data_IF_861341938321
#
_entry.id   IF_861341938321
#
_cell.length_a   1.000
_cell.length_b   1.000
_cell.length_c   1.000
_cell.angle_alpha   90.00
_cell.angle_beta   90.00
_cell.angle_gamma   90.00
#
_symmetry.space_group_name_H-M   'P 1'
#
loop_
_entity.id
_entity.type
_entity.pdbx_description
1 polymer ?
#
# COMPACT_ATOMS: atom_id res chain seq x y z
N UNK A 1 24.16 26.73 -7.68
CA UNK A 1 23.49 25.44 -7.30
C UNK A 1 22.87 25.71 -5.43
N UNK A 2 23.03 26.55 -5.12
CA UNK A 2 22.73 26.40 -3.93
C UNK A 2 21.10 26.81 -3.14
N UNK A 3 20.64 27.64 -3.91
CA UNK A 3 19.46 28.63 -3.20
C UNK A 3 18.23 27.02 -3.57
N UNK A 4 18.33 26.35 -4.37
CA UNK A 4 17.74 25.14 -4.75
C UNK A 4 17.85 24.13 -3.76
N UNK A 5 18.60 23.59 -3.47
CA UNK A 5 19.14 22.64 -2.41
C UNK A 5 18.60 23.13 -0.88
N UNK A 6 18.91 24.43 -0.43
CA UNK A 6 18.97 24.77 0.32
C UNK A 6 16.90 24.76 1.00
N UNK A 7 16.17 25.31 -0.19
CA UNK A 7 14.80 25.35 -0.58
C UNK A 7 14.30 23.78 -0.17
N UNK A 8 14.96 22.90 -0.71
CA UNK A 8 14.44 21.46 -0.99
C UNK A 8 14.46 21.11 0.51
N UNK A 9 15.57 20.97 1.20
CA UNK A 9 16.14 21.13 2.69
C UNK A 9 14.97 21.07 3.43
N UNK A 10 14.48 22.66 3.09
CA UNK A 10 13.93 23.22 4.47
C UNK A 10 12.09 22.71 4.26
N UNK A 11 11.73 22.67 2.80
CA UNK A 11 10.46 21.99 2.60
C UNK A 11 10.95 20.24 3.34
N UNK A 12 11.60 19.91 2.99
CA UNK A 12 11.20 18.32 3.54
C UNK A 12 11.11 18.53 5.09
N UNK A 13 12.49 19.56 5.45
CA UNK A 13 12.03 19.64 7.10
C UNK A 13 10.91 19.73 7.63
N UNK A 14 10.03 20.68 7.05
CA UNK A 14 8.64 20.57 7.57
C UNK A 14 7.68 19.44 7.06
N UNK A 15 7.45 19.02 5.68
CA UNK A 15 6.88 17.68 5.38
C UNK A 15 7.07 16.68 6.27
N UNK A 16 8.29 16.15 6.41
CA UNK A 16 8.94 15.11 7.33
C UNK A 16 9.03 15.60 9.29
N UNK A 17 8.79 16.80 8.93
CA UNK A 17 8.75 17.12 10.66
C UNK A 17 7.79 16.54 11.72
N UNK A 18 7.40 17.03 12.90
CA UNK A 18 6.49 16.19 13.71
C UNK A 18 4.74 16.47 13.39
N UNK A 19 4.81 17.35 12.91
CA UNK A 19 3.61 18.69 13.16
C UNK A 19 2.84 18.05 11.84
N UNK A 20 3.89 17.68 10.60
CA UNK A 20 2.84 17.45 9.10
C UNK A 20 3.36 16.48 9.13
N UNK A 21 3.78 15.07 9.58
CA UNK A 21 4.72 13.66 9.11
C UNK A 21 2.60 12.85 8.68
N UNK A 22 1.68 13.26 9.82
CA UNK A 22 0.59 12.18 9.87
C UNK A 22 -0.04 13.05 7.95
N UNK A 23 -0.20 14.35 7.67
CA UNK A 23 -0.85 15.21 6.52
C UNK A 23 0.10 14.44 5.49
N UNK A 24 1.12 14.78 5.57
CA UNK A 24 2.85 14.27 4.46
C UNK A 24 2.40 12.82 4.19
N UNK A 25 2.22 11.72 5.44
CA UNK A 25 2.15 9.97 4.95
C UNK A 25 0.86 10.38 4.16
N UNK A 26 -0.12 10.79 4.59
CA UNK A 26 -1.88 10.89 4.00
C UNK A 26 -1.48 10.74 2.64
N UNK A 27 -1.09 11.82 2.56
CA UNK A 27 -1.22 12.70 0.67
C UNK A 27 -0.03 11.79 -0.05
N UNK A 28 1.01 11.26 0.36
CA UNK A 28 1.73 10.38 0.00
C UNK A 28 0.69 9.25 -0.09
N UNK A 29 0.26 8.34 0.58
CA UNK A 29 -0.47 7.12 0.30
C UNK A 29 -1.72 7.58 -0.45
N UNK A 30 -2.19 8.61 -0.70
CA UNK A 30 -3.39 9.01 -1.56
C UNK A 30 -2.36 9.30 -3.14
N UNK A 31 -1.03 9.93 -2.66
CA UNK A 31 -0.52 9.97 -4.53
C UNK A 31 -0.26 9.26 -5.35
N UNK A 32 0.50 8.07 -4.48
CA UNK A 32 0.47 6.98 -5.25
C UNK A 32 -0.47 5.87 -5.39
N UNK A 33 -1.10 5.39 -4.38
CA UNK A 33 -2.49 4.83 -4.74
C UNK A 33 -3.23 4.91 -6.06
N UNK A 34 -3.38 6.58 -6.12
CA UNK A 34 -4.05 7.62 -7.09
C UNK A 34 -3.71 7.16 -9.04
N UNK A 35 -1.82 7.45 -8.35
CA UNK A 35 -1.20 6.85 -9.75
C UNK A 35 -1.27 5.72 -9.92
N UNK A 36 -1.09 4.65 -8.87
CA UNK A 36 -1.14 2.82 -8.91
C UNK A 36 -2.43 2.56 -10.08
N UNK A 37 -3.66 3.39 -9.20
CA UNK A 37 -4.64 3.06 -10.75
C UNK A 37 -5.07 3.81 -11.48
N UNK A 38 -4.27 4.69 -11.83
CA UNK A 38 -4.70 5.62 -12.90
C UNK A 38 -3.51 4.74 -14.64
N UNK A 39 -2.14 4.07 -13.33
CA UNK A 39 -1.31 3.48 -14.69
C UNK A 39 -2.01 1.84 -14.62
N UNK A 40 -3.07 1.66 -13.74
CA UNK A 40 -3.43 0.33 -13.73
C UNK A 40 -4.29 0.01 -14.92
N UNK A 41 -5.32 0.96 -14.56
CA UNK A 41 -6.14 1.51 -15.65
C UNK A 41 -5.65 2.16 -17.36
N UNK A 42 -4.93 2.83 -17.04
CA UNK A 42 -4.36 2.64 -18.43
C UNK A 42 -3.72 1.67 -19.19
N UNK A 43 -3.14 0.61 -18.62
CA UNK A 43 -2.34 -0.46 -19.00
C UNK A 43 -3.34 -1.53 -19.52
N UNK A 44 -4.96 -1.69 -18.60
CA UNK A 44 -5.95 -2.01 -19.13
C UNK A 44 -6.38 -1.53 -20.66
N UNK A 45 -6.62 -0.13 -20.97
CA UNK A 45 -7.35 0.07 -21.60
C UNK A 45 -6.17 -0.05 -23.45
N UNK A 46 -5.07 0.00 -23.01
CA UNK A 46 -4.13 -0.31 -23.77
C UNK A 46 -3.90 -1.45 -24.17
N UNK A 47 -3.86 -2.40 -23.41
CA UNK A 47 -4.00 -3.82 -24.01
C UNK A 47 -5.92 -4.45 -23.99
N UNK A 48 -6.74 -3.63 -24.47
CA UNK A 48 -7.66 -3.68 -24.46
C UNK A 48 -8.85 -4.41 -23.79
N UNK A 49 -8.62 -4.68 -22.45
CA UNK A 49 -8.84 -5.59 -21.57
C UNK A 49 -10.28 -4.40 -21.17
N UNK A 50 -9.80 -2.97 -20.82
CA UNK A 50 -11.31 -2.28 -20.70
C UNK A 50 -11.49 -1.79 -21.94
N UNK A 51 -12.63 -0.93 -21.76
CA UNK A 51 -12.72 -0.28 -22.93
C UNK A 51 -13.69 1.37 -22.53
N UNK A 52 -12.99 1.81 -21.20
CA UNK A 52 -13.12 3.07 -20.69
C UNK A 52 -12.19 3.07 -19.87
N UNK A 53 -12.59 4.39 -19.65
CA UNK A 53 -11.86 4.81 -18.22
C UNK A 53 -12.41 4.88 -16.72
N UNK A 54 -12.45 4.57 -15.86
CA UNK A 54 -13.34 5.13 -14.75
C UNK A 54 -12.74 5.93 -13.30
N UNK A 55 -12.96 7.23 -13.85
CA UNK A 55 -12.63 8.06 -12.55
C UNK A 55 -13.02 8.02 -11.65
N UNK A 56 -14.06 7.34 -11.24
CA UNK A 56 -15.01 7.13 -9.70
C UNK A 56 -14.15 6.11 -9.37
N UNK A 57 -13.77 5.05 -9.68
CA UNK A 57 -12.56 3.50 -9.46
C UNK A 57 -11.81 4.86 -8.46
N UNK A 58 -10.65 5.32 -9.57
CA UNK A 58 -9.57 6.51 -8.92
C UNK A 58 -10.05 7.12 -7.78
N UNK A 59 -11.86 7.73 -8.07
CA UNK A 59 -11.45 8.67 -6.41
C UNK A 59 -12.01 7.72 -5.46
N UNK A 60 -12.72 6.44 -5.33
CA UNK A 60 -12.46 5.77 -4.09
C UNK A 60 -11.58 5.04 -3.73
N UNK A 61 -10.46 4.46 -4.80
CA UNK A 61 -9.27 4.07 -4.53
C UNK A 61 -8.36 5.25 -3.18
N UNK A 62 -8.59 6.60 -3.89
CA UNK A 62 -7.85 7.68 -3.22
C UNK A 62 -8.39 7.74 -2.17
N UNK A 63 -9.87 7.88 -1.58
CA UNK A 63 -10.47 7.97 -0.83
C UNK A 63 -10.11 6.76 0.07
N UNK A 64 -10.09 5.64 0.29
CA UNK A 64 -9.66 4.36 1.04
C UNK A 64 -8.33 4.67 1.25
N UNK A 65 -7.22 5.31 0.02
CA UNK A 65 -5.74 5.67 1.07
C UNK A 65 -5.74 6.69 1.88
N UNK A 66 -6.91 7.41 2.32
CA UNK A 66 -6.70 8.06 3.56
C UNK A 66 -6.74 7.27 4.87
N UNK A 67 -7.35 6.05 4.89
CA UNK A 67 -7.41 5.32 5.96
C UNK A 67 -6.31 4.66 6.24
N UNK A 68 -5.99 4.01 4.98
CA UNK A 68 -4.42 3.40 4.96
C UNK A 68 -3.21 4.33 5.55
N UNK A 69 -3.24 5.56 5.09
CA UNK A 69 -1.95 6.41 5.69
C UNK A 69 -2.25 6.75 6.85
N UNK A 70 -3.55 7.09 7.78
CA UNK A 70 -3.80 7.15 9.51
C UNK A 70 -3.24 5.68 9.93
N UNK A 71 -3.71 4.68 9.49
CA UNK A 71 -3.64 3.62 9.59
C UNK A 71 -1.92 3.02 10.18
N UNK A 72 -0.94 3.36 9.01
CA UNK A 72 0.06 2.98 8.93
C UNK A 72 1.06 4.08 9.95
N UNK A 73 0.69 5.14 9.67
CA UNK A 73 1.32 5.88 10.35
C UNK A 73 1.21 5.82 11.81
N UNK A 74 0.05 5.67 12.32
CA UNK A 74 0.25 5.36 14.21
C UNK A 74 0.45 3.94 14.30
N UNK A 75 0.50 3.32 13.35
CA UNK A 75 0.80 1.88 13.64
C UNK A 75 2.33 1.55 13.33
N UNK A 76 3.21 2.25 12.56
CA UNK A 76 4.33 2.55 12.92
C UNK A 76 4.86 3.47 14.26
N UNK A 77 4.25 4.24 14.33
CA UNK A 77 4.59 4.93 15.73
C UNK A 77 4.79 4.11 16.57
N UNK A 78 3.29 3.44 16.88
CA UNK A 78 3.04 2.43 18.34
C UNK A 78 4.18 1.67 18.25
N UNK A 79 4.46 0.77 16.66
CA UNK A 79 5.41 -0.02 16.97
C UNK A 79 6.70 0.26 17.31
N UNK A 80 7.43 1.32 16.91
CA UNK A 80 8.68 2.02 17.07
C UNK A 80 9.15 2.32 18.90
N UNK A 81 7.76 3.03 19.47
CA UNK A 81 7.26 3.58 20.84
C UNK A 81 7.36 1.98 21.71
N UNK A 82 6.77 0.65 21.11
CA UNK A 82 6.58 -0.40 22.34
C UNK A 82 7.84 -1.47 21.86
N UNK A 83 8.24 -1.11 20.58
CA UNK A 83 9.73 -1.92 20.60
C UNK A 83 11.10 -0.96 19.84
N UNK A 84 11.79 -0.23 20.73
CA UNK A 84 12.72 0.84 20.23
C UNK A 84 14.07 -0.18 19.90
N UNK A 85 14.86 0.93 19.03
CA UNK A 85 16.09 0.02 18.62
C UNK A 85 15.50 -0.52 17.22
N UNK A 86 17.00 -0.96 16.90
CA UNK A 86 17.17 -1.31 15.28
C UNK A 86 18.33 -2.64 15.30
N UNK A 87 18.17 -3.26 16.25
CA UNK A 87 18.52 -4.53 16.33
C UNK A 87 18.08 -5.64 15.16
N UNK A 88 18.61 -6.59 15.05
CA UNK A 88 17.83 -7.74 13.92
C UNK A 88 16.51 -8.23 14.69
N UNK A 89 17.28 -8.85 16.00
CA UNK A 89 15.88 -9.44 16.72
C UNK A 89 14.90 -8.27 16.90
N UNK A 90 15.18 -7.11 17.03
CA UNK A 90 13.85 -5.89 17.37
C UNK A 90 13.21 -5.89 15.96
N UNK A 91 13.80 -6.09 15.01
CA UNK A 91 13.19 -6.01 13.56
C UNK A 91 12.10 -6.71 13.33
N UNK A 92 13.26 -7.74 13.54
CA UNK A 92 12.11 -9.19 12.90
C UNK A 92 10.76 -9.71 14.22
N UNK A 93 10.30 -9.26 15.29
CA UNK A 93 9.49 -8.70 16.34
C UNK A 93 8.15 -7.89 15.86
N UNK A 94 8.93 -6.52 14.96
CA UNK A 94 8.42 -5.55 14.32
C UNK A 94 7.58 -6.58 12.85
N UNK A 95 8.50 -6.59 12.31
CA UNK A 95 8.16 -7.65 10.92
C UNK A 95 6.76 -8.94 11.22
N UNK A 96 7.27 -9.52 12.32
CA UNK A 96 6.21 -10.25 12.69
C UNK A 96 4.70 -10.17 13.08
N UNK A 97 4.95 -9.03 14.22
CA UNK A 97 3.53 -7.98 14.38
C UNK A 97 2.83 -7.68 13.24
N UNK A 98 3.68 -7.31 12.25
CA UNK A 98 3.01 -6.41 11.15
C UNK A 98 2.53 -7.85 10.09
N UNK A 99 3.03 -8.42 10.22
CA UNK A 99 2.40 -9.74 9.32
C UNK A 99 1.29 -10.52 10.02
N UNK A 100 1.24 -10.53 11.29
CA UNK A 100 0.14 -11.23 12.37
C UNK A 100 -1.02 -10.43 12.36
N UNK A 101 -0.80 -8.98 12.59
CA UNK A 101 -2.11 -8.31 13.18
C UNK A 101 -2.33 -7.16 11.94
N UNK A 102 -1.19 -6.44 11.39
CA UNK A 102 -1.38 -5.33 10.47
C UNK A 102 -2.29 -6.08 9.37
N UNK A 103 -1.14 -6.68 8.31
CA UNK A 103 -1.05 -7.39 6.69
C UNK A 103 -2.96 -7.91 6.89
N UNK A 104 -3.12 -9.07 8.01
CA UNK A 104 -4.26 -9.66 7.78
C UNK A 104 -5.56 -8.58 8.29
N UNK A 105 -5.06 -7.75 8.77
CA UNK A 105 -6.94 -6.24 8.99
C UNK A 105 -7.04 -5.58 7.95
N UNK A 106 -5.45 -5.48 7.33
CA UNK A 106 -5.60 -4.80 5.63
C UNK A 106 -6.09 -5.45 4.80
N UNK A 107 -5.90 -6.76 4.72
CA UNK A 107 -6.34 -7.77 3.80
C UNK A 107 -8.44 -7.79 3.97
N UNK A 108 -8.27 -7.83 5.18
CA UNK A 108 -10.35 -8.04 5.17
C UNK A 108 -10.58 -6.88 5.19
N UNK A 109 -9.69 -5.68 5.40
CA UNK A 109 -10.39 -4.22 5.22
C UNK A 109 -10.78 -4.33 3.24
N UNK A 110 -9.46 -4.93 2.64
CA UNK A 110 -9.49 -4.40 1.04
C UNK A 110 -10.48 -5.30 0.42
N UNK A 111 -10.68 -6.26 0.84
CA UNK A 111 -11.44 -7.72 0.65
C UNK A 111 -13.19 -7.16 0.75
N UNK A 112 -13.15 -6.78 1.87
CA UNK A 112 -14.83 -5.80 2.14
C UNK A 112 -15.27 -4.70 1.33
N UNK A 113 -13.81 -3.69 1.43
CA UNK A 113 -13.87 -2.82 0.29
C UNK A 113 -14.20 -3.24 -0.76
N UNK A 114 -13.89 -4.29 -1.46
CA UNK A 114 -14.12 -4.64 -2.81
C UNK A 114 -15.05 -5.43 -3.22
N UNK A 115 -16.12 -6.19 -1.86
CA UNK A 115 -17.14 -6.67 -2.00
C UNK A 115 -18.58 -5.68 -1.96
N UNK A 116 -18.27 -4.72 -1.24
CA UNK A 116 -18.74 -3.65 -1.32
C UNK A 116 -19.13 -2.51 -2.73
N UNK A 117 -18.37 -2.39 -3.45
CA UNK A 117 -17.68 -1.65 -4.69
C UNK A 117 -18.30 -2.66 -6.19
N UNK A 118 -18.19 -3.87 -6.12
CA UNK A 118 -18.52 -4.52 -7.31
C UNK A 118 -19.98 -5.07 -7.54
N UNK A 119 -20.51 -5.27 -5.52
CA UNK A 119 -22.19 -5.70 -5.43
C UNK A 119 -22.07 -6.85 -5.86
N UNK A 120 -20.88 -7.37 -5.87
CA UNK A 120 -21.18 -8.86 -6.11
C UNK A 120 -21.96 -10.24 -5.20
N UNK A 121 -22.64 -10.88 -5.90
CA UNK A 121 -23.69 -12.15 -5.09
C UNK A 121 -22.41 -12.80 -4.02
N UNK A 122 -22.72 -13.01 -2.99
CA UNK A 122 -22.07 -13.62 -2.16
C UNK A 122 -21.08 -14.83 -1.87
N UNK A 123 -21.59 -15.47 -2.79
CA UNK A 123 -21.24 -16.44 -3.90
C UNK A 123 -19.61 -16.30 -4.32
N UNK A 124 -20.30 -15.54 -5.52
CA UNK A 124 -19.42 -15.06 -6.30
C UNK A 124 -17.99 -14.44 -5.73
N UNK A 125 -18.35 -13.19 -4.66
CA UNK A 125 -17.29 -12.52 -3.81
C UNK A 125 -16.54 -14.11 -3.01
N UNK A 126 -16.94 -14.97 -2.24
CA UNK A 126 -15.98 -15.88 -1.77
C UNK A 126 -15.46 -16.49 -2.80
N UNK A 127 -15.61 -17.13 -4.18
CA UNK A 127 -14.77 -17.93 -4.73
C UNK A 127 -13.80 -16.80 -5.50
N UNK A 128 -13.89 -15.43 -5.72
CA UNK A 128 -12.70 -15.08 -6.11
C UNK A 128 -11.86 -14.93 -5.01
N UNK A 129 -12.16 -14.75 -3.63
CA UNK A 129 -10.92 -14.33 -2.43
C UNK A 129 -10.96 -15.41 -2.23
N UNK A 130 -10.93 -16.80 -2.62
CA UNK A 130 -10.47 -17.97 -2.27
C UNK A 130 -9.59 -18.39 -3.75
N UNK A 131 -9.70 -17.80 -5.15
CA UNK A 131 -9.15 -18.45 -6.27
C UNK A 131 -7.92 -17.26 -6.52
N UNK A 132 -8.36 -15.76 -6.85
CA UNK A 132 -7.75 -14.69 -6.78
C UNK A 132 -6.93 -13.99 -5.27
N UNK A 133 -8.07 -14.00 -4.59
CA UNK A 133 -7.26 -13.87 -3.42
C UNK A 133 -6.53 -14.24 -2.81
N UNK A 134 -6.12 -16.10 -2.64
CA UNK A 134 -5.08 -16.71 -2.27
C UNK A 134 -4.10 -16.26 -2.80
N UNK A 135 -3.98 -16.59 -3.63
CA UNK A 135 -2.80 -16.26 -4.95
C UNK A 135 -1.80 -14.91 -4.29
N UNK A 136 -2.82 -13.49 -4.30
CA UNK A 136 -2.03 -12.44 -3.74
C UNK A 136 -2.13 -11.95 -2.98
N UNK A 137 -2.59 -12.97 -1.75
CA UNK A 137 -2.19 -13.12 -0.16
C UNK A 137 -0.21 -14.01 -0.27
N UNK A 138 -0.26 -15.12 -1.37
CA UNK A 138 0.87 -15.69 -1.26
C UNK A 138 1.67 -14.55 -1.55
N UNK A 139 1.55 -13.89 -2.55
CA UNK A 139 2.91 -12.73 -2.91
C UNK A 139 3.05 -11.95 -2.04
N UNK A 140 2.13 -11.77 -1.62
CA UNK A 140 1.89 -10.58 -0.04
C UNK A 140 2.84 -10.91 1.08
N UNK A 141 3.10 -12.14 1.09
CA UNK A 141 4.09 -13.16 2.33
C UNK A 141 5.17 -13.32 1.57
N UNK A 142 5.63 -13.34 0.65
CA UNK A 142 6.73 -13.19 -0.14
C UNK A 142 7.26 -11.57 -0.21
N UNK A 143 6.71 -11.21 -0.71
CA UNK A 143 6.93 -9.48 -1.13
C UNK A 143 7.27 -9.07 0.17
N UNK A 144 6.38 -8.73 1.07
CA UNK A 144 6.79 -7.91 2.50
C UNK A 144 7.42 -8.02 3.56
N UNK A 145 7.96 -9.63 3.73
CA UNK A 145 8.49 -9.73 4.81
C UNK A 145 9.97 -9.03 4.54
N UNK A 146 10.79 -9.05 3.43
CA UNK A 146 11.70 -8.56 2.75
C UNK A 146 11.58 -7.18 3.25
N UNK A 147 10.05 -6.72 2.48
CA UNK A 147 10.22 -5.41 2.75
C UNK A 147 10.38 -4.53 3.82
N UNK A 148 9.74 -5.15 4.88
CA UNK A 148 9.36 -4.42 6.00
C UNK A 148 11.05 -5.05 7.05
N UNK A 149 11.56 -5.75 6.59
CA UNK A 149 12.52 -5.98 7.03
C UNK A 149 13.57 -4.42 6.53
N UNK A 150 13.74 -4.51 5.52
CA UNK A 150 14.58 -3.21 5.08
C UNK A 150 13.44 -1.87 5.43
N UNK A 151 12.69 -1.92 5.89
CA UNK A 151 12.00 -0.38 6.47
C UNK A 151 12.21 -0.24 7.56
N UNK A 152 12.46 -1.50 8.30
CA UNK A 152 12.24 -1.26 9.80
C UNK A 152 14.23 -1.22 10.53
N UNK A 153 14.36 -2.01 9.10
CA UNK A 153 15.83 -1.48 9.84
C UNK A 153 16.72 -0.40 9.16
N UNK A 154 16.61 0.01 8.37
CA UNK A 154 17.29 1.03 7.39
C UNK A 154 16.59 2.52 7.77
N UNK A 155 15.28 2.42 7.53
CA UNK A 155 14.09 3.10 8.07
C UNK A 155 14.17 4.70 8.73
N UNK A 156 14.29 5.57 9.19
CA UNK A 156 13.43 6.20 10.44
C UNK A 156 11.68 6.11 10.32
N UNK A 157 11.48 6.39 11.18
CA UNK A 157 9.67 6.18 11.04
C UNK A 157 9.07 7.10 10.39
N UNK A 158 9.56 8.35 9.93
CA UNK A 158 9.41 9.21 9.06
C UNK A 158 9.30 8.96 7.65
N UNK A 159 9.96 8.13 7.23
CA UNK A 159 9.93 7.59 6.09
C UNK A 159 9.38 6.41 5.41
N UNK A 160 8.69 5.34 6.69
CA UNK A 160 8.26 4.09 6.70
C UNK A 160 7.07 4.21 5.71
N UNK A 161 6.49 5.07 5.97
CA UNK A 161 5.00 5.19 4.99
C UNK A 161 5.65 5.86 3.53
N UNK A 162 6.44 6.22 3.29
CA UNK A 162 6.99 6.58 1.89
C UNK A 162 7.10 5.40 1.33
N UNK A 163 8.31 4.77 1.61
CA UNK A 163 8.56 3.55 1.35
C UNK A 163 7.64 2.49 1.07
N UNK A 164 6.93 1.98 2.33
CA UNK A 164 6.04 1.25 2.13
C UNK A 164 4.98 1.51 1.23
N UNK A 165 4.44 2.51 1.23
CA UNK A 165 3.60 3.11 -0.63
C UNK A 165 3.91 3.04 -1.70
N UNK A 166 5.70 3.07 -1.83
CA UNK A 166 6.48 2.70 -3.03
C UNK A 166 6.71 1.23 -3.22
N UNK A 167 6.62 0.23 -2.07
CA UNK A 167 6.82 -1.35 -2.55
C UNK A 167 5.02 -1.27 -2.47
N UNK A 168 4.08 -0.61 -2.05
CA UNK A 168 2.42 -1.38 -2.40
C UNK A 168 2.14 -0.98 -3.87
N UNK A 169 2.66 0.33 -4.65
CA UNK A 169 2.68 0.80 -6.06
C UNK A 169 3.12 -0.30 -7.24
N UNK A 170 3.80 -1.03 -6.58
CA UNK A 170 4.86 -1.84 -7.34
C UNK A 170 4.28 -2.98 -7.19
N UNK A 171 3.45 -3.26 -5.86
CA UNK A 171 2.74 -4.78 -6.02
C UNK A 171 1.53 -4.42 -6.47
N UNK A 172 0.82 -3.07 -6.66
CA UNK A 172 -0.29 -3.51 -6.98
C UNK A 172 -0.45 -3.43 -9.09
N UNK A 173 0.76 -3.05 -9.44
CA UNK A 173 1.44 -3.02 -10.60
C UNK A 173 1.48 -4.89 -11.14
N UNK A 174 1.93 -5.27 -10.17
CA UNK A 174 2.44 -6.75 -10.28
C UNK A 174 0.78 -7.78 -10.25
N UNK A 175 0.25 -7.45 -9.40
CA UNK A 175 -1.17 -8.42 -9.12
C UNK A 175 -1.90 -7.56 -10.49
N UNK A 176 -2.02 -6.79 -10.41
CA UNK A 176 -2.62 -6.36 -11.70
C UNK A 176 -2.22 -7.36 -12.94
N UNK A 177 -0.68 -7.29 -13.37
CA UNK A 177 -0.25 -8.41 -13.92
C UNK A 177 -0.73 -9.79 -13.82
N UNK A 178 -0.30 -10.40 -13.01
CA UNK A 178 -0.85 -11.87 -12.10
C UNK A 178 -2.39 -12.16 -12.37
N UNK A 179 -3.56 -11.29 -12.30
CA UNK A 179 -4.75 -11.62 -12.23
C UNK A 179 -5.55 -11.67 -13.55
N UNK A 180 -4.65 -10.48 -14.22
CA UNK A 180 -5.14 -10.58 -15.91
C UNK A 180 -4.52 -11.75 -16.86
N UNK A 181 -3.54 -12.18 -16.70
CA UNK A 181 -2.94 -13.34 -17.23
C UNK A 181 -3.84 -14.46 -17.11
N UNK A 182 -4.50 -14.86 -15.63
CA UNK A 182 -5.02 -16.10 -15.20
C UNK A 182 -6.68 -15.86 -16.02
N UNK A 183 -7.03 -14.77 -16.65
CA UNK A 183 -9.15 -14.19 -17.44
C UNK A 183 -8.19 -14.99 -18.97
N UNK A 184 -6.98 -15.33 -19.77
CA UNK A 184 -6.57 -15.11 -20.80
C UNK A 184 -6.31 -16.89 -21.02
N UNK A 185 -6.16 -17.75 -19.97
CA UNK A 185 -5.88 -19.32 -19.79
C UNK A 185 -7.45 -19.85 -19.79
N UNK A 186 -8.15 -19.65 -19.98
CA UNK A 186 -9.36 -20.17 -19.79
C UNK A 186 -10.52 -19.81 -20.69
#
# INVERSE_FOLDING_TARGET
>A
MTKILRKLTEVHKVLFGRNCLLATNICICISLTATGDVVQQQTKLLRGISQRYDTRRTFNMSMSAISFGVICHYWYCWLDKFLPGYSLATVLKKVFLDQVFLSPFMWVTYFATLGVVEQSDWQRFLCRCLTSGSQLYKAEWIVWPPAQIFNFYFLSTKYRVLYDSFVSFGFDWYSSYLLNDQNNDD
#
